data_IF_365759297215
#
_entry.id   IF_365759297215
#
_cell.length_a   1.000
_cell.length_b   1.000
_cell.length_c   1.000
_cell.angle_alpha   90.00
_cell.angle_beta   90.00
_cell.angle_gamma   90.00
#
_symmetry.space_group_name_H-M   'P 1'
#
loop_
_entity.id
_entity.type
_entity.pdbx_description
1 polymer ?
#
# COMPACT_ATOMS: atom_id res chain seq x y z
N UNK A 1 -2.03 -30.12 -6.64
CA UNK A 1 -1.76 -28.89 -5.58
C UNK A 1 -0.51 -28.31 -5.42
N UNK A 2 0.24 -27.23 -5.85
CA UNK A 2 1.41 -26.71 -5.58
C UNK A 2 1.52 -26.64 -4.26
N UNK A 3 2.13 -27.21 -2.95
CA UNK A 3 2.47 -26.89 -1.94
C UNK A 3 2.91 -25.78 -2.37
N UNK A 4 2.78 -24.31 -1.31
CA UNK A 4 3.46 -23.07 -1.49
C UNK A 4 4.14 -23.42 0.00
N UNK A 5 5.42 -23.21 -0.78
CA UNK A 5 6.48 -23.36 0.49
C UNK A 5 6.47 -21.70 1.80
N UNK A 6 6.20 -22.38 2.76
CA UNK A 6 5.84 -21.75 3.99
C UNK A 6 6.76 -20.78 4.60
N UNK A 7 8.20 -20.98 3.85
CA UNK A 7 9.35 -19.45 4.08
C UNK A 7 9.05 -18.99 2.96
N UNK A 8 9.03 -18.99 1.90
CA UNK A 8 8.12 -18.29 0.52
C UNK A 8 7.43 -17.52 0.56
N UNK A 9 6.28 -17.97 1.22
CA UNK A 9 5.14 -17.40 1.78
C UNK A 9 5.18 -15.65 2.81
N UNK A 10 6.55 -16.52 3.84
CA UNK A 10 7.07 -15.07 4.99
C UNK A 10 7.78 -14.79 4.16
N UNK A 11 8.88 -14.39 3.38
CA UNK A 11 9.58 -13.44 2.66
C UNK A 11 8.56 -12.98 1.75
N UNK A 12 8.12 -13.68 1.65
CA UNK A 12 7.02 -12.49 0.10
C UNK A 12 6.03 -11.63 0.84
N UNK A 13 5.65 -11.68 2.26
CA UNK A 13 4.70 -11.23 3.13
C UNK A 13 5.66 -10.07 3.77
N UNK A 14 6.88 -10.17 4.63
CA UNK A 14 7.85 -9.38 4.99
C UNK A 14 7.92 -7.98 3.89
N UNK A 15 8.36 -8.95 2.41
CA UNK A 15 9.12 -7.72 1.13
C UNK A 15 7.22 -6.90 0.98
N UNK A 16 6.47 -7.46 0.77
CA UNK A 16 5.51 -6.55 0.68
C UNK A 16 4.83 -5.60 1.46
N UNK A 17 5.29 -5.82 3.10
CA UNK A 17 5.05 -4.69 4.37
C UNK A 17 6.25 -3.87 3.42
N UNK A 18 7.67 -4.36 3.46
CA UNK A 18 8.36 -3.20 3.16
C UNK A 18 8.19 -2.55 2.01
N UNK A 19 7.45 -3.10 0.79
CA UNK A 19 7.04 -1.98 -0.39
C UNK A 19 5.68 -1.25 0.25
N UNK A 20 5.18 -1.40 0.93
CA UNK A 20 3.77 -0.59 1.69
C UNK A 20 4.67 0.46 2.38
N UNK A 21 4.97 0.22 2.66
CA UNK A 21 6.23 1.37 3.93
C UNK A 21 6.69 2.63 2.86
N UNK A 22 7.64 2.12 2.04
CA UNK A 22 7.88 2.93 0.92
C UNK A 22 7.24 3.37 0.75
N UNK A 23 6.02 2.76 -0.72
CA UNK A 23 4.88 3.80 -0.83
C UNK A 23 4.25 4.86 -0.21
N UNK A 24 3.92 4.52 1.40
CA UNK A 24 3.51 5.32 1.79
C UNK A 24 4.19 6.81 2.20
N UNK A 25 5.70 6.78 2.26
CA UNK A 25 6.59 7.57 2.74
C UNK A 25 6.84 7.69 1.04
N UNK A 26 6.48 7.38 0.32
CA UNK A 26 6.77 8.22 -1.27
C UNK A 26 4.75 9.40 -1.21
N UNK A 27 4.42 8.06 -0.58
CA UNK A 27 2.57 9.29 -0.92
C UNK A 27 3.05 10.42 0.25
N UNK A 28 3.83 10.35 1.49
CA UNK A 28 3.50 11.62 2.11
C UNK A 28 4.27 12.41 1.16
N UNK A 29 5.63 12.14 0.94
CA UNK A 29 6.27 13.08 0.07
C UNK A 29 5.65 14.11 -0.95
N UNK A 30 4.84 13.54 -2.07
CA UNK A 30 4.38 13.93 -3.31
C UNK A 30 2.90 14.64 -2.53
N UNK A 31 2.03 14.13 -1.25
CA UNK A 31 0.97 15.24 -0.71
C UNK A 31 1.82 16.29 -0.23
N UNK A 32 3.34 16.38 0.35
CA UNK A 32 3.68 17.51 0.74
C UNK A 32 3.90 18.94 -0.18
N UNK A 33 4.60 18.23 -1.87
CA UNK A 33 4.71 18.67 -2.82
C UNK A 33 3.38 19.42 -3.34
N UNK A 34 2.63 18.55 -3.49
CA UNK A 34 1.49 19.04 -3.87
C UNK A 34 1.00 20.67 -2.91
N UNK A 35 0.88 20.35 -1.63
CA UNK A 35 0.43 21.22 -0.64
C UNK A 35 1.62 22.81 -0.84
N UNK A 36 2.55 22.48 -1.08
CA UNK A 36 3.68 22.90 -1.36
C UNK A 36 3.22 24.32 -2.51
N UNK A 37 3.42 23.11 -3.40
CA UNK A 37 2.72 24.11 -4.81
C UNK A 37 1.53 24.66 -5.14
N UNK A 38 0.52 24.23 -3.92
CA UNK A 38 -0.47 24.80 -4.02
C UNK A 38 -0.40 26.67 -2.81
N UNK A 39 0.44 26.53 -2.23
CA UNK A 39 1.02 27.87 -1.53
C UNK A 39 1.57 28.56 -2.61
N UNK A 40 2.23 27.74 -2.91
CA UNK A 40 3.57 28.57 -4.14
C UNK A 40 2.55 29.61 -5.05
N UNK A 41 3.62 30.66 -5.39
CA UNK A 41 3.00 31.89 -6.49
C UNK A 41 3.08 31.21 -8.16
N UNK A 42 3.34 29.94 -8.11
CA UNK A 42 3.60 29.15 -9.31
C UNK A 42 2.01 28.22 -9.43
N UNK A 43 1.18 28.67 -8.72
CA UNK A 43 0.26 27.78 -8.42
C UNK A 43 -0.97 27.39 -9.95
N UNK A 44 -0.85 29.31 -9.88
CA UNK A 44 -1.66 29.12 -11.63
C UNK A 44 -0.71 29.45 -12.93
N UNK A 45 0.45 29.20 -12.69
CA UNK A 45 1.06 29.19 -13.81
C UNK A 45 1.18 28.27 -14.79
N UNK A 46 1.07 28.25 -16.05
CA UNK A 46 1.24 26.90 -16.49
C UNK A 46 2.27 26.02 -16.26
N UNK A 47 3.24 26.71 -15.79
CA UNK A 47 4.38 25.58 -14.99
C UNK A 47 3.79 24.78 -14.03
N UNK A 48 3.34 25.61 -13.14
CA UNK A 48 2.41 24.88 -11.81
C UNK A 48 1.56 24.16 -12.03
N UNK A 49 0.22 24.11 -12.90
CA UNK A 49 -0.57 23.44 -13.07
C UNK A 49 -0.26 21.67 -13.81
N UNK A 50 0.78 22.06 -14.82
CA UNK A 50 1.94 20.89 -15.56
C UNK A 50 2.33 20.03 -14.06
N UNK A 51 3.02 21.02 -13.63
CA UNK A 51 3.81 19.84 -11.99
C UNK A 51 2.45 19.38 -11.10
N UNK A 52 1.21 20.35 -11.01
CA UNK A 52 0.42 19.63 -10.06
C UNK A 52 -0.28 18.60 -10.55
N UNK A 53 -0.64 18.53 -12.43
CA UNK A 53 -1.10 17.11 -12.77
C UNK A 53 -0.12 16.16 -12.81
N UNK A 54 1.38 15.89 -12.72
CA UNK A 54 2.10 14.99 -12.30
C UNK A 54 1.66 14.31 -10.98
N UNK A 55 1.76 15.56 -10.12
CA UNK A 55 1.53 14.88 -8.69
C UNK A 55 0.04 14.31 -8.49
N UNK A 56 -0.53 14.62 -9.17
CA UNK A 56 -2.14 13.97 -8.87
C UNK A 56 -1.94 12.82 -9.80
N UNK A 57 -1.35 12.43 -10.60
CA UNK A 57 -1.35 11.55 -11.40
C UNK A 57 -0.65 9.98 -10.30
N UNK A 58 0.59 10.70 -10.21
CA UNK A 58 1.65 9.91 -8.78
C UNK A 58 0.75 9.31 -8.05
N UNK A 59 0.21 10.99 -7.67
CA UNK A 59 -0.74 10.25 -6.03
C UNK A 59 -1.94 9.26 -6.29
N UNK A 60 -2.58 9.11 -7.47
CA UNK A 60 -3.85 8.11 -7.93
C UNK A 60 -2.92 6.95 -8.34
N UNK A 61 -1.57 6.74 -8.64
CA UNK A 61 -1.09 5.60 -8.79
C UNK A 61 -0.59 4.94 -7.70
N UNK A 62 0.14 5.88 -6.43
CA UNK A 62 0.63 5.13 -5.39
C UNK A 62 -0.41 5.01 -4.36
N UNK A 63 -1.75 5.38 -4.26
CA UNK A 63 -2.93 5.02 -3.73
C UNK A 63 -3.23 3.99 -4.04
N UNK A 64 -3.54 3.71 -5.75
CA UNK A 64 -3.71 2.35 -6.35
C UNK A 64 -2.78 1.42 -6.08
N UNK A 65 -1.67 1.36 -6.06
CA UNK A 65 -0.26 0.58 -5.39
C UNK A 65 -0.61 -0.15 -3.89
N UNK A 66 -0.90 0.87 -2.88
CA UNK A 66 -1.05 0.34 -1.42
C UNK A 66 -2.35 -0.03 -1.57
N UNK A 67 -3.60 -0.06 -2.18
CA UNK A 67 -5.05 -0.71 -1.82
C UNK A 67 -4.21 -2.01 -2.56
N UNK A 68 -3.45 -2.01 -3.63
CA UNK A 68 -3.28 -3.70 -3.93
C UNK A 68 -2.68 -4.26 -3.04
N UNK A 69 -1.69 -4.28 -2.53
CA UNK A 69 -0.91 -4.35 -1.57
C UNK A 69 -1.54 -4.98 -0.60
N UNK A 70 -2.46 -4.09 0.20
CA UNK A 70 -3.08 -4.09 1.06
C UNK A 70 -4.14 -5.32 1.46
N UNK A 71 -4.64 -5.81 -0.28
CA UNK A 71 -5.61 -6.63 -0.37
C UNK A 71 -4.96 -8.04 -0.63
N UNK A 72 -3.35 -8.13 -1.12
CA UNK A 72 -3.25 -9.36 -0.99
C UNK A 72 -2.17 -9.47 0.18
N UNK A 73 -2.24 -8.77 1.38
CA UNK A 73 -2.05 -9.15 2.38
C UNK A 73 -3.12 -9.32 3.18
N UNK A 74 -4.07 -8.58 3.22
CA UNK A 74 -5.53 -9.19 3.35
C UNK A 74 -6.00 -10.81 3.21
N UNK A 75 -5.91 -11.03 1.66
CA UNK A 75 -6.26 -12.46 1.10
C UNK A 75 -4.80 -13.87 1.96
N UNK A 76 -3.55 -13.03 2.07
CA UNK A 76 -2.79 -14.13 2.91
C UNK A 76 -3.32 -14.12 4.13
N UNK A 77 -4.10 -13.34 4.74
CA UNK A 77 -3.98 -13.59 6.21
C UNK A 77 -5.19 -14.39 6.76
N UNK A 78 -6.35 -14.18 5.26
CA UNK A 78 -7.31 -14.51 5.59
C UNK A 78 -7.30 -16.19 5.40
N UNK A 79 -6.47 -16.75 3.92
CA UNK A 79 -6.10 -17.63 4.07
C UNK A 79 -5.25 -18.58 5.21
N UNK A 80 -4.12 -17.96 6.06
CA UNK A 80 -3.72 -18.04 6.88
C UNK A 80 -4.77 -18.86 8.12
N UNK A 81 -5.63 -17.69 8.72
CA UNK A 81 -6.61 -18.00 9.49
C UNK A 81 -7.25 -19.33 9.10
N UNK A 82 -7.68 -19.53 7.79
CA UNK A 82 -8.33 -21.04 7.42
C UNK A 82 -7.15 -22.24 7.55
N UNK A 83 -6.29 -22.09 7.86
CA UNK A 83 -5.39 -22.93 7.54
C UNK A 83 -5.62 -23.65 9.06
N UNK A 84 -6.47 -24.77 9.36
CA UNK A 84 -6.89 -26.12 10.36
C UNK A 84 -5.80 -26.64 10.97
N UNK A 85 -5.36 -26.47 10.14
CA UNK A 85 -3.65 -27.85 10.36
C UNK A 85 -2.63 -26.71 11.00
N UNK A 86 -3.11 -25.54 11.41
CA UNK A 86 -1.73 -24.65 12.41
C UNK A 86 -0.02 -24.23 11.31
N UNK A 87 -0.11 -25.27 10.06
CA UNK A 87 1.22 -24.67 9.28
C UNK A 87 1.70 -23.45 9.39
N UNK A 88 0.09 -22.14 8.83
CA UNK A 88 0.79 -21.21 8.72
C UNK A 88 1.59 -20.36 9.74
N UNK A 89 2.79 -19.46 9.21
CA UNK A 89 4.11 -18.87 10.22
C UNK A 89 3.16 -17.72 10.78
N UNK A 90 3.77 -17.55 12.42
CA UNK A 90 2.82 -16.32 12.94
C UNK A 90 3.32 -14.91 12.27
N UNK A 91 3.62 -14.59 11.63
CA UNK A 91 4.03 -13.33 11.11
C UNK A 91 2.83 -13.26 9.96
N UNK A 92 2.06 -14.69 9.49
CA UNK A 92 1.16 -14.66 8.76
C UNK A 92 -0.20 -13.85 8.97
N UNK A 93 -0.43 -14.75 10.18
CA UNK A 93 -1.77 -14.21 11.04
C UNK A 93 -1.17 -13.17 12.19
N UNK A 94 -0.39 -12.54 12.28
CA UNK A 94 -0.16 -11.26 13.28
C UNK A 94 -0.54 -10.33 12.75
N UNK A 95 -0.94 -10.06 11.70
CA UNK A 95 -1.21 -9.10 10.37
C UNK A 95 -2.59 -8.33 11.26
N UNK A 96 -3.12 -7.21 11.49
CA UNK A 96 -3.87 -6.49 12.07
C UNK A 96 -5.01 -6.20 11.05
N UNK A 97 -6.00 -6.91 10.80
CA UNK A 97 -7.29 -6.44 9.84
C UNK A 97 -7.37 -5.25 9.81
N UNK A 98 -7.30 -4.65 8.26
CA UNK A 98 -7.36 -3.41 7.54
C UNK A 98 -8.91 -2.98 7.97
N UNK A 99 -8.99 -2.19 9.47
CA UNK A 99 -10.51 -1.71 9.52
C UNK A 99 -11.37 -1.94 8.60
N UNK A 100 -12.63 -2.78 8.08
CA UNK A 100 -13.38 -2.64 7.19
C UNK A 100 -13.84 -1.35 7.03
N UNK A 101 -13.40 -0.43 5.88
CA UNK A 101 -13.93 0.60 5.76
C UNK A 101 -15.74 1.25 5.50
N UNK A 102 -16.50 0.86 6.71
CA UNK A 102 -17.86 1.25 6.89
C UNK A 102 -18.29 2.18 5.82
N UNK A 103 -18.70 1.96 4.73
CA UNK A 103 -19.36 2.12 4.18
C UNK A 103 -20.53 2.83 4.28
N UNK A 104 -20.67 4.55 4.92
CA UNK A 104 -22.29 5.09 5.08
C UNK A 104 -22.77 5.41 4.12
#
# INVERSE_FOLDING_TARGET
MAKLNICEASDAVTSMQALRNVLREDLDDIERRIHELAQSGLATSEVGVSEMNIYCIARAALYSGLAGINEVLGWVHLMADKDSDGNAPEIVRSFHTVPAASIH
#
